data_IF_828053543151
#
_entry.id   IF_828053543151
#
_cell.length_a   1.000
_cell.length_b   1.000
_cell.length_c   1.000
_cell.angle_alpha   90.00
_cell.angle_beta   90.00
_cell.angle_gamma   90.00
#
_symmetry.space_group_name_H-M   'P 1'
#
loop_
_entity.id
_entity.type
_entity.pdbx_description
1 polymer ?
#
# COMPACT_ATOMS: atom_id res chain seq x y z
N UNK A 1 -6.81 5.44 22.03
CA UNK A 1 -5.88 4.60 21.56
C UNK A 1 -5.63 5.24 19.97
N UNK A 2 -4.18 6.02 19.60
CA UNK A 2 -4.41 6.89 18.62
C UNK A 2 -4.54 6.00 17.38
N UNK A 3 -5.29 6.27 16.29
CA UNK A 3 -5.32 6.16 15.25
C UNK A 3 -4.12 6.21 13.83
N UNK A 4 -3.65 4.97 13.01
CA UNK A 4 -3.10 5.53 12.10
C UNK A 4 -3.65 6.42 10.62
N UNK A 5 -4.74 5.51 10.93
CA UNK A 5 -5.64 6.35 9.77
C UNK A 5 -6.77 5.92 9.78
N UNK A 6 -7.87 7.32 9.62
CA UNK A 6 -9.25 7.24 10.07
C UNK A 6 -10.04 8.06 8.85
N UNK A 7 -10.63 7.27 7.57
CA UNK A 7 -11.53 7.79 7.03
C UNK A 7 -13.09 7.24 7.19
N UNK A 8 -13.65 9.05 7.39
CA UNK A 8 -14.96 9.09 7.93
C UNK A 8 -15.70 9.50 6.73
N UNK A 9 -17.02 8.63 6.39
CA UNK A 9 -18.20 8.85 5.61
C UNK A 9 -17.29 9.08 3.92
N UNK A 10 -16.45 8.87 3.33
CA UNK A 10 -16.09 9.07 2.01
C UNK A 10 -16.84 8.21 1.34
N UNK A 11 -17.53 9.79 0.57
CA UNK A 11 -18.17 9.65 -0.67
C UNK A 11 -17.59 9.88 -2.10
N UNK A 12 -17.73 9.12 -2.85
CA UNK A 12 -17.63 9.46 -4.41
C UNK A 12 -18.88 8.64 -5.34
N UNK A 13 -19.05 9.88 -6.01
CA UNK A 13 -19.86 9.97 -7.60
C UNK A 13 -19.14 10.00 -8.39
N UNK A 14 -19.70 9.14 -9.88
CA UNK A 14 -19.03 9.79 -11.07
C UNK A 14 -20.80 9.63 -11.78
N UNK A 15 -21.38 10.41 -12.34
CA UNK A 15 -22.47 10.89 -12.90
C UNK A 15 -23.55 10.36 -11.71
N UNK A 16 -24.28 9.57 -12.23
CA UNK A 16 -25.30 8.66 -11.10
C UNK A 16 -24.38 7.47 -10.28
N UNK A 17 -23.56 7.20 -10.90
CA UNK A 17 -23.00 6.03 -10.03
C UNK A 17 -22.00 6.66 -8.85
N UNK A 18 -22.74 5.85 -7.60
CA UNK A 18 -22.06 6.09 -6.34
C UNK A 18 -21.27 4.53 -6.15
N UNK A 19 -19.74 5.02 -6.05
CA UNK A 19 -18.67 4.62 -6.27
C UNK A 19 -17.87 4.30 -4.70
N UNK A 20 -18.22 5.11 -3.82
CA UNK A 20 -18.08 4.99 -2.66
C UNK A 20 -19.04 5.56 -1.81
N UNK A 21 -19.81 4.81 -1.07
CA UNK A 21 -20.92 5.36 -0.29
C UNK A 21 -20.72 5.83 1.37
N UNK A 22 -20.59 7.33 2.12
CA UNK A 22 -19.99 7.42 3.23
C UNK A 22 -19.34 6.25 3.63
N UNK A 23 -18.10 5.76 3.25
CA UNK A 23 -16.98 4.70 3.81
C UNK A 23 -16.84 5.33 4.96
N UNK A 24 -16.50 4.58 5.75
CA UNK A 24 -15.52 4.83 7.02
C UNK A 24 -14.64 3.39 7.49
N UNK A 25 -13.61 3.83 7.67
CA UNK A 25 -12.27 2.70 8.11
C UNK A 25 -11.60 3.29 8.98
N UNK A 26 -10.73 2.41 9.63
CA UNK A 26 -9.86 3.07 10.42
C UNK A 26 -8.90 2.36 10.22
N UNK A 27 -6.97 1.95 10.83
CA UNK A 27 -5.98 1.24 10.54
C UNK A 27 -5.69 1.62 11.70
N UNK A 28 -5.19 0.89 12.46
CA UNK A 28 -4.55 1.01 14.08
C UNK A 28 -2.94 0.73 13.48
N UNK A 29 -2.18 1.55 14.39
CA UNK A 29 -0.59 1.04 14.04
C UNK A 29 -0.22 -0.04 14.13
N UNK A 30 1.07 -0.22 13.48
CA UNK A 30 1.57 -1.82 12.81
C UNK A 30 0.32 -2.67 12.99
N UNK A 31 -0.99 -2.61 12.31
CA UNK A 31 -2.17 -3.26 11.63
C UNK A 31 -2.02 -3.93 10.37
N UNK A 32 -2.23 -4.71 9.92
CA UNK A 32 -2.57 -5.12 8.74
C UNK A 32 -3.73 -5.60 8.51
N UNK A 33 -4.46 -4.20 8.01
CA UNK A 33 -5.84 -4.13 7.21
C UNK A 33 -6.54 -4.71 5.78
N UNK A 34 -6.80 -5.64 6.11
CA UNK A 34 -6.91 -6.45 4.80
C UNK A 34 -8.53 -5.28 3.95
N UNK A 35 -8.70 -4.95 2.64
CA UNK A 35 -10.17 -5.08 2.15
C UNK A 35 -10.28 -5.71 1.21
N UNK A 36 -11.41 -6.35 1.03
CA UNK A 36 -11.36 -7.65 0.00
C UNK A 36 -13.13 -6.42 -0.18
N UNK A 37 -13.56 -7.26 -1.66
CA UNK A 37 -14.83 -7.04 -2.34
C UNK A 37 -14.85 -7.84 -3.53
N UNK A 38 -16.09 -7.80 -4.56
CA UNK A 38 -16.33 -8.16 -5.28
C UNK A 38 -15.55 -6.77 -6.87
N UNK A 39 -15.44 -7.29 -7.98
CA UNK A 39 -15.13 -6.28 -8.50
C UNK A 39 -16.08 -5.28 -8.73
N UNK A 40 -15.36 -4.03 -9.09
CA UNK A 40 -16.72 -2.71 -9.49
C UNK A 40 -17.25 -2.26 -7.66
N UNK A 41 -16.92 -3.05 -6.51
CA UNK A 41 -17.17 -2.66 -5.08
C UNK A 41 -16.96 -1.53 -5.30
N UNK A 42 -15.76 -1.08 -5.51
CA UNK A 42 -15.14 0.45 -5.09
C UNK A 42 -13.98 0.25 -4.39
N UNK A 43 -13.33 -0.44 -4.51
CA UNK A 43 -11.82 -0.99 -4.08
C UNK A 43 -10.84 0.46 -4.23
N UNK A 44 -10.68 -0.09 -5.79
CA UNK A 44 -9.53 1.29 -6.27
C UNK A 44 -10.31 2.34 -5.99
N UNK A 45 -11.56 2.53 -6.06
CA UNK A 45 -11.73 4.07 -5.75
C UNK A 45 -11.32 4.74 -4.29
N UNK A 46 -11.97 3.80 -3.35
CA UNK A 46 -11.08 4.36 -2.25
C UNK A 46 -9.80 4.55 -2.04
N UNK A 47 -8.88 3.42 -2.87
CA UNK A 47 -7.30 3.45 -2.75
C UNK A 47 -7.19 5.15 -3.30
N UNK A 48 -8.15 5.04 -4.16
CA UNK A 48 -7.17 6.75 -4.98
C UNK A 48 -7.71 7.73 -3.79
N UNK A 49 -9.28 7.59 -3.26
CA UNK A 49 -9.14 8.63 -2.32
C UNK A 49 -8.27 8.63 -1.06
N UNK A 50 -8.00 7.69 -0.35
CA UNK A 50 -6.94 7.93 0.50
C UNK A 50 -5.64 7.70 -0.17
N UNK A 51 -5.35 7.97 -1.61
CA UNK A 51 -3.82 8.08 -1.90
C UNK A 51 -3.96 9.79 -2.00
N UNK A 52 -5.02 10.34 -2.47
CA UNK A 52 -5.45 11.44 -2.94
C UNK A 52 -5.27 11.82 -4.62
N UNK A 53 -5.32 10.54 -5.19
CA UNK A 53 -5.46 10.88 -6.57
C UNK A 53 -6.74 11.35 -7.00
N UNK A 54 -7.49 11.26 -6.51
CA UNK A 54 -8.92 11.47 -6.86
C UNK A 54 -8.69 12.35 -5.67
N UNK A 55 -10.17 13.48 -5.47
CA UNK A 55 -10.74 14.28 -4.53
C UNK A 55 -12.10 13.10 -3.96
N UNK A 56 -12.35 13.30 -2.58
CA UNK A 56 -13.60 12.83 -2.21
C UNK A 56 -14.96 13.75 -2.89
N UNK A 57 -15.91 13.95 -2.89
CA UNK A 57 -17.15 14.24 -2.96
C UNK A 57 -17.67 14.86 -1.45
N UNK A 58 -17.86 13.99 -0.37
CA UNK A 58 -17.47 14.41 0.83
C UNK A 58 -16.80 13.37 1.79
N UNK A 59 -16.93 13.95 3.53
CA UNK A 59 -16.22 12.78 4.05
C UNK A 59 -14.99 13.55 3.93
N UNK A 60 -13.69 12.61 5.15
CA UNK A 60 -12.61 13.35 5.71
C UNK A 60 -12.01 12.49 5.69
N UNK A 61 -10.43 12.46 5.43
CA UNK A 61 -9.33 11.44 5.87
C UNK A 61 -8.27 12.49 6.66
N UNK A 62 -8.20 11.43 7.74
CA UNK A 62 -7.14 11.65 8.89
C UNK A 62 -6.17 10.75 8.81
N UNK A 63 -4.84 11.31 9.08
CA UNK A 63 -3.74 10.44 8.99
C UNK A 63 -2.74 10.70 10.69
N UNK A 64 -2.86 10.40 11.17
CA UNK A 64 -2.18 10.38 12.55
C UNK A 64 -3.01 11.91 13.41
N UNK A 65 -4.30 12.18 13.45
CA UNK A 65 -5.06 12.88 13.75
C UNK A 65 -4.99 14.52 13.11
N UNK A 66 -3.73 14.46 11.47
CA UNK A 66 -3.86 15.28 10.82
C UNK A 66 -5.08 15.11 8.88
N UNK A 67 -5.67 16.45 9.26
CA UNK A 67 -6.39 16.35 7.90
C UNK A 67 -5.82 16.34 6.73
N UNK A 68 -6.04 15.10 5.83
CA UNK A 68 -5.24 15.37 4.65
C UNK A 68 -6.48 15.43 3.42
N UNK A 69 -7.64 15.48 3.64
CA UNK A 69 -8.90 15.27 2.88
C UNK A 69 -8.27 16.07 1.37
N UNK A 70 -7.89 17.61 1.48
CA UNK A 70 -7.49 18.03 0.97
C UNK A 70 -6.00 18.13 -0.02
N UNK A 71 -5.52 17.29 0.50
CA UNK A 71 -4.14 17.19 0.19
C UNK A 71 -3.52 16.53 -1.12
N UNK A 72 -2.55 16.89 -1.87
CA UNK A 72 -2.24 16.14 -3.01
C UNK A 72 -1.09 14.80 -2.70
N UNK A 73 -1.09 13.91 -3.42
CA UNK A 73 -0.69 12.70 -3.49
C UNK A 73 0.53 12.73 -2.92
N UNK A 74 1.32 13.91 -3.42
CA UNK A 74 2.77 14.29 -2.95
C UNK A 74 3.12 14.82 -1.22
N UNK A 75 1.96 15.79 -1.13
CA UNK A 75 1.80 16.37 0.18
C UNK A 75 1.59 14.79 1.22
N UNK A 76 0.62 13.89 1.00
CA UNK A 76 0.52 12.42 1.82
C UNK A 76 1.32 11.70 1.90
N UNK A 77 1.76 11.68 0.91
CA UNK A 77 3.45 11.29 0.98
C UNK A 77 4.43 11.87 2.08
N UNK A 78 4.39 12.91 2.37
CA UNK A 78 5.40 13.88 2.82
C UNK A 78 4.96 13.85 4.46
N UNK A 79 3.39 13.46 4.77
CA UNK A 79 2.62 13.44 5.89
C UNK A 79 2.75 12.16 6.26
N UNK A 80 2.95 11.33 5.44
CA UNK A 80 3.67 9.34 6.18
C UNK A 80 2.78 8.83 5.68
N UNK A 81 1.63 9.09 4.28
CA UNK A 81 0.82 8.04 3.78
C UNK A 81 1.51 7.88 2.71
N UNK A 82 2.06 6.55 2.28
CA UNK A 82 2.58 6.03 1.30
C UNK A 82 2.00 4.87 0.38
N UNK A 83 2.01 5.05 -0.95
CA UNK A 83 1.24 3.87 -1.79
C UNK A 83 2.33 3.07 -2.58
N UNK A 84 2.01 1.61 -2.98
CA UNK A 84 2.60 1.32 -3.88
C UNK A 84 1.46 1.09 -4.90
N UNK A 85 2.59 1.35 -6.19
CA UNK A 85 1.46 1.45 -7.82
C UNK A 85 1.41 0.33 -8.25
N UNK A 86 0.19 -0.14 -8.84
CA UNK A 86 -0.15 -0.97 -9.84
C UNK A 86 0.75 -1.82 -11.20
N UNK A 87 1.57 -0.28 -11.43
CA UNK A 87 1.95 0.40 -12.49
C UNK A 87 3.63 0.26 -11.75
N UNK A 88 4.92 -0.72 -12.16
CA UNK A 88 5.68 -0.50 -12.12
C UNK A 88 6.97 0.91 -12.10
N UNK A 89 6.51 1.73 -11.07
CA UNK A 89 6.90 2.99 -11.25
C UNK A 89 8.61 3.04 -10.57
N UNK A 90 9.44 2.44 -11.31
CA UNK A 90 11.14 2.17 -11.33
C UNK A 90 11.50 2.74 -12.37
N UNK A 91 12.59 3.65 -12.32
CA UNK A 91 13.26 4.11 -13.15
C UNK A 91 14.54 2.76 -14.19
N UNK A 92 13.53 2.35 -14.82
CA UNK A 92 14.20 1.09 -15.25
C UNK A 92 15.44 1.04 -16.17
N UNK A 93 15.83 2.38 -16.86
CA UNK A 93 17.39 2.74 -16.76
C UNK A 93 18.45 3.03 -15.59
N UNK A 94 17.79 3.34 -14.68
CA UNK A 94 18.51 3.36 -13.14
C UNK A 94 18.94 1.76 -13.01
N UNK A 95 20.20 1.98 -12.36
CA UNK A 95 20.45 0.73 -11.59
C UNK A 95 19.73 0.69 -10.04
N UNK A 96 19.38 -0.79 -9.81
CA UNK A 96 19.17 -0.70 -8.55
C UNK A 96 19.34 -0.07 -7.57
N UNK A 97 20.39 0.48 -7.05
CA UNK A 97 20.99 1.12 -6.18
C UNK A 97 20.87 2.79 -6.50
N UNK A 98 20.64 3.19 -7.50
CA UNK A 98 20.13 4.34 -8.04
C UNK A 98 18.78 4.71 -8.10
N UNK A 99 18.02 3.38 -8.14
CA UNK A 99 16.89 3.39 -7.73
C UNK A 99 16.64 3.87 -6.38
N UNK A 100 16.91 3.29 -5.41
CA UNK A 100 16.66 3.10 -3.79
C UNK A 100 17.42 4.46 -3.30
N UNK A 101 18.42 5.05 -3.84
CA UNK A 101 19.27 6.16 -3.65
C UNK A 101 18.50 7.70 -3.48
N UNK A 102 17.76 7.19 -4.99
CA UNK A 102 17.06 8.54 -5.11
C UNK A 102 15.83 8.23 -4.45
N UNK A 103 15.54 7.32 -3.96
CA UNK A 103 13.65 7.48 -3.38
C UNK A 103 14.68 7.91 -1.77
N UNK A 104 15.11 7.75 -1.10
CA UNK A 104 15.95 7.83 0.09
C UNK A 104 16.12 9.06 0.12
N UNK A 105 17.25 10.19 -0.92
CA UNK A 105 17.51 11.24 -1.27
C UNK A 105 16.30 11.88 -1.03
N UNK A 106 14.88 11.55 -1.41
CA UNK A 106 14.10 12.40 -2.05
C UNK A 106 13.26 12.82 -0.70
N UNK A 107 13.41 11.54 0.39
CA UNK A 107 12.56 11.71 1.61
C UNK A 107 13.42 12.77 2.82
N UNK A 108 15.45 12.61 2.41
CA UNK A 108 16.18 13.24 3.18
C UNK A 108 15.93 15.04 3.07
N UNK A 109 15.04 15.55 2.36
CA UNK A 109 14.57 16.95 2.50
C UNK A 109 15.88 17.64 1.36
N UNK A 110 16.90 16.79 1.16
CA UNK A 110 18.19 17.07 0.36
C UNK A 110 17.74 17.35 -1.25
N UNK A 111 16.90 17.05 -1.53
CA UNK A 111 16.36 16.96 -2.88
C UNK A 111 17.15 18.48 -4.51
N UNK A 112 17.30 19.07 -3.47
CA UNK A 112 18.11 20.27 -4.30
C UNK A 112 19.52 20.61 -4.29
N UNK A 113 20.66 19.67 -3.12
CA UNK A 113 21.83 19.76 -3.29
C UNK A 113 22.48 18.96 -4.64
N UNK A 114 22.44 19.49 -6.00
CA UNK A 114 22.74 18.98 -6.93
C UNK A 114 24.66 18.56 -7.04
N UNK A 115 24.82 19.72 -6.12
CA UNK A 115 26.13 19.70 -5.98
C UNK A 115 27.50 18.83 -5.07
N UNK A 116 26.32 17.93 -4.26
CA UNK A 116 26.80 17.33 -3.50
C UNK A 116 27.15 15.55 -4.18
N UNK A 117 28.25 15.13 -4.61
CA UNK A 117 28.18 13.83 -5.24
C UNK A 117 27.60 13.17 -4.29
N UNK A 118 26.52 12.54 -5.11
CA UNK A 118 25.77 11.18 -4.02
C UNK A 118 26.18 10.56 -3.78
N UNK A 119 27.40 9.72 -4.22
CA UNK A 119 28.16 8.60 -3.57
C UNK A 119 29.06 9.54 -2.32
N UNK A 120 29.05 10.29 -1.91
CA UNK A 120 29.87 11.11 -0.82
C UNK A 120 29.03 10.78 0.67
N UNK A 121 27.67 10.93 0.97
CA UNK A 121 26.90 10.53 1.96
C UNK A 121 26.70 9.04 2.78
N UNK A 122 27.83 9.33 3.33
CA UNK A 122 27.56 7.91 3.98
C UNK A 122 26.43 7.58 4.57
N UNK A 123 25.66 8.76 5.45
CA UNK A 123 24.09 8.35 5.83
C UNK A 123 23.32 8.00 4.92
N UNK A 124 23.11 8.36 3.68
CA UNK A 124 22.27 7.49 2.46
C UNK A 124 23.02 6.27 1.57
N UNK A 125 23.97 6.30 2.18
CA UNK A 125 24.55 4.59 1.33
C UNK A 125 24.00 4.01 2.54
N UNK A 126 23.99 4.21 3.93
CA UNK A 126 23.76 3.37 5.11
C UNK A 126 22.40 2.73 5.30
N UNK A 127 21.38 4.09 5.00
CA UNK A 127 19.98 3.98 4.25
C UNK A 127 19.21 3.31 3.37
N UNK A 128 20.14 3.33 2.32
CA UNK A 128 20.00 2.37 1.28
C UNK A 128 20.29 0.71 1.39
N UNK A 129 21.02 0.81 1.84
CA UNK A 129 21.75 -1.05 2.62
C UNK A 129 20.51 -1.86 3.49
N UNK A 130 20.23 -0.27 4.56
CA UNK A 130 19.31 -0.96 5.63
C UNK A 130 17.79 -1.13 4.87
N UNK A 131 17.71 -0.10 3.82
CA UNK A 131 16.06 -0.52 2.86
C UNK A 131 16.10 -1.66 2.22
N UNK A 132 17.82 -1.82 1.83
CA UNK A 132 17.68 -3.35 0.31
C UNK A 132 17.36 -4.49 1.76
N UNK A 133 17.85 -4.68 2.21
CA UNK A 133 18.05 -5.45 3.46
C UNK A 133 16.56 -5.95 4.02
N UNK A 134 15.50 -4.99 4.28
CA UNK A 134 14.36 -5.16 4.91
C UNK A 134 13.59 -6.01 3.64
N UNK A 135 14.09 -5.22 2.26
CA UNK A 135 13.10 -5.93 1.37
C UNK A 135 13.56 -7.20 0.44
N UNK A 136 14.71 -7.86 1.06
CA UNK A 136 15.41 -9.07 0.77
C UNK A 136 16.06 -8.74 -0.69
N UNK A 137 16.49 -7.44 -1.24
CA UNK A 137 16.82 -7.12 -2.39
C UNK A 137 18.64 -7.67 -2.41
N UNK A 138 18.75 -8.56 -3.20
CA UNK A 138 19.82 -9.30 -3.50
C UNK A 138 20.85 -8.44 -4.09
N UNK A 139 22.08 -8.33 -3.33
CA UNK A 139 23.46 -7.34 -3.23
C UNK A 139 23.58 -7.22 -5.07
N UNK A 140 23.59 -9.31 -5.36
CA UNK A 140 24.06 -9.02 -7.30
C UNK A 140 23.09 -8.60 -8.47
N UNK A 141 22.30 -7.43 -7.97
CA UNK A 141 21.07 -7.05 -8.79
C UNK A 141 21.74 -5.50 -8.57
N UNK A 142 22.46 -4.94 -7.25
CA UNK A 142 22.67 -3.63 -7.01
C UNK A 142 23.20 -2.71 -8.38
N UNK A 143 23.99 -3.17 -9.31
CA UNK A 143 24.72 -2.37 -10.16
C UNK A 143 23.48 -2.70 -11.60
N UNK A 144 22.66 -3.59 -11.13
CA UNK A 144 22.05 -3.88 -12.90
C UNK A 144 20.79 -2.92 -13.14
N UNK A 145 20.87 -2.08 -14.38
CA UNK A 145 19.66 -1.67 -14.52
C UNK A 145 18.17 -2.34 -13.99
N UNK A 146 17.18 -1.36 -13.31
CA UNK A 146 15.95 -2.44 -12.91
C UNK A 146 14.75 -2.98 -13.98
N UNK A 147 15.04 -2.21 -15.04
CA UNK A 147 14.07 -2.53 -16.33
C UNK A 147 14.67 -4.06 -16.84
N UNK A 148 15.66 -4.71 -16.53
CA UNK A 148 16.15 -6.33 -16.63
C UNK A 148 16.04 -7.24 -15.44
N UNK A 149 15.71 -6.51 -14.21
CA UNK A 149 15.62 -7.49 -13.38
C UNK A 149 14.21 -8.57 -13.71
N UNK A 150 14.18 -10.13 -12.98
CA UNK A 150 13.14 -11.04 -13.00
C UNK A 150 11.61 -9.50 -12.32
N UNK A 151 10.83 -10.39 -12.60
CA UNK A 151 9.25 -9.68 -12.07
C UNK A 151 9.19 -9.52 -11.01
N UNK A 152 9.55 -10.42 -9.96
CA UNK A 152 9.77 -10.72 -8.56
C UNK A 152 10.65 -9.58 -8.09
N UNK A 153 11.57 -9.55 -8.39
CA UNK A 153 12.56 -8.47 -7.76
C UNK A 153 12.33 -6.89 -8.48
N UNK A 154 11.47 -6.89 -9.44
CA UNK A 154 11.41 -5.46 -9.85
C UNK A 154 9.77 -4.94 -8.96
N UNK A 155 9.11 -5.95 -8.32
CA UNK A 155 8.22 -6.22 -7.27
C UNK A 155 8.49 -5.61 -5.81
N UNK A 156 9.69 -6.18 -5.18
CA UNK A 156 10.66 -5.93 -4.05
C UNK A 156 11.22 -4.77 -4.29
N UNK A 157 11.90 -3.92 -5.38
CA UNK A 157 12.34 -2.94 -5.65
C UNK A 157 10.97 -1.59 -5.38
N UNK A 158 10.11 -1.99 -6.04
CA UNK A 158 8.92 -1.05 -6.16
C UNK A 158 8.26 -1.17 -4.74
N UNK A 159 8.25 -2.01 -3.51
CA UNK A 159 7.97 -2.10 -2.27
C UNK A 159 9.13 -1.27 -1.75
N UNK A 160 10.34 -1.26 -1.65
CA UNK A 160 11.41 -0.46 -0.80
C UNK A 160 11.13 0.85 -1.39
N UNK A 161 11.15 1.24 -2.82
CA UNK A 161 10.51 2.62 -2.91
C UNK A 161 9.25 3.15 -2.17
N UNK A 162 8.32 2.76 -1.88
CA UNK A 162 7.24 2.62 -0.90
C UNK A 162 7.50 2.66 0.74
N UNK A 163 8.31 2.49 0.88
CA UNK A 163 9.18 1.96 2.36
C UNK A 163 9.79 2.86 2.32
N UNK A 164 10.84 3.68 1.37
CA UNK A 164 12.12 4.69 1.79
C UNK A 164 11.81 6.00 2.65
N UNK A 165 10.34 6.09 2.45
CA UNK A 165 9.93 7.71 3.16
C UNK A 165 9.41 7.12 5.04
N UNK A 166 10.10 5.78 5.13
CA UNK A 166 9.33 5.34 6.46
C UNK A 166 8.18 6.07 6.90
N UNK A 167 7.51 5.18 5.98
CA UNK A 167 5.99 5.95 6.33
C UNK A 167 5.21 4.97 7.21
N UNK A 168 3.90 6.11 8.11
CA UNK A 168 3.02 5.68 9.13
C UNK A 168 2.28 4.26 8.63
N UNK A 169 1.47 4.80 7.45
CA UNK A 169 0.70 3.95 6.63
C UNK A 169 0.93 3.85 5.32
N UNK A 170 1.09 2.73 4.57
CA UNK A 170 1.18 1.95 3.47
C UNK A 170 0.18 1.65 3.08
N UNK A 171 -0.43 2.14 1.91
CA UNK A 171 -1.55 1.41 1.20
C UNK A 171 -1.04 0.12 -0.25
N UNK A 172 -1.55 -0.56 0.16
CA UNK A 172 -0.79 -1.84 -1.03
C UNK A 172 -2.23 -2.40 -1.91
N UNK A 173 -2.27 -2.32 -3.19
CA UNK A 173 -3.08 -1.97 -4.36
C UNK A 173 -2.80 -3.37 -4.98
N UNK A 174 -3.17 -4.66 -4.84
CA UNK A 174 -3.12 -6.23 -5.25
C UNK A 174 -1.46 -6.49 -5.43
N UNK A 175 -0.50 -6.30 -4.63
CA UNK A 175 0.90 -6.61 -4.80
C UNK A 175 1.14 -7.83 -5.19
N UNK A 176 0.43 -8.66 -5.24
CA UNK A 176 0.15 -9.85 -6.01
C UNK A 176 -0.07 -10.50 -7.13
N UNK A 177 -0.68 -9.22 -7.87
CA UNK A 177 -1.02 -9.56 -9.10
C UNK A 177 0.19 -9.97 -10.05
N UNK A 178 -0.26 -10.84 -10.84
CA UNK A 178 0.47 -11.76 -11.62
C UNK A 178 1.85 -12.22 -11.52
N UNK A 179 1.89 -12.56 -9.79
CA UNK A 179 3.37 -13.19 -9.48
C UNK A 179 2.83 -14.52 -9.32
N UNK A 180 3.88 -15.62 -9.79
CA UNK A 180 3.93 -16.89 -9.37
C UNK A 180 3.86 -17.12 -7.73
N UNK A 181 3.37 -18.79 -7.90
CA UNK A 181 3.34 -18.90 -6.27
C UNK A 181 4.17 -18.64 -5.23
N UNK A 182 5.51 -19.30 -5.83
CA UNK A 182 6.74 -18.63 -4.73
C UNK A 182 7.14 -17.24 -4.84
N UNK A 183 6.47 -16.36 -5.59
CA UNK A 183 6.80 -15.37 -5.89
C UNK A 183 5.78 -14.11 -4.83
N UNK A 184 4.73 -14.66 -4.57
CA UNK A 184 3.59 -14.40 -3.97
C UNK A 184 3.94 -15.02 -2.52
N UNK A 185 4.53 -16.27 -2.14
CA UNK A 185 4.58 -16.65 -1.12
C UNK A 185 5.76 -15.66 -0.18
N UNK A 186 7.05 -15.33 -0.78
CA UNK A 186 8.14 -14.54 -0.69
C UNK A 186 7.56 -13.04 0.12
N UNK A 187 6.59 -12.34 -1.09
CA UNK A 187 6.12 -11.14 -0.99
C UNK A 187 5.19 -11.33 0.18
N UNK A 188 4.19 -12.63 0.96
CA UNK A 188 3.45 -12.33 1.58
C UNK A 188 4.37 -12.17 3.07
N UNK A 189 5.94 -13.18 2.90
CA UNK A 189 6.79 -13.21 4.53
C UNK A 189 7.25 -11.45 4.42
N UNK A 190 7.56 -10.89 3.46
CA UNK A 190 8.04 -9.61 3.17
C UNK A 190 6.84 -8.40 4.01
N UNK A 191 5.78 -8.35 3.50
CA UNK A 191 4.29 -7.86 4.13
C UNK A 191 4.32 -7.91 5.97
N UNK A 192 4.49 -9.43 5.46
CA UNK A 192 4.19 -9.67 7.65
C UNK A 192 5.32 -9.13 8.03
N UNK A 193 6.61 -9.44 8.04
CA UNK A 193 7.76 -8.99 8.35
C UNK A 193 7.79 -7.18 8.76
N UNK A 194 6.97 -6.37 8.04
CA UNK A 194 6.37 -4.76 8.53
C UNK A 194 5.45 -4.92 9.76
N UNK A 195 4.62 -6.12 10.11
CA UNK A 195 3.28 -6.17 11.17
C UNK A 195 4.29 -5.50 12.21
N UNK A 196 3.19 -4.67 13.32
CA UNK A 196 4.26 -3.78 13.94
C UNK A 196 4.58 -2.38 13.39
N UNK A 197 5.38 -2.83 12.64
CA UNK A 197 5.78 -1.35 12.69
C UNK A 197 5.29 -0.36 11.95
N UNK A 198 4.42 -0.81 10.39
CA UNK A 198 3.77 0.17 9.36
C UNK A 198 2.39 -0.27 9.58
N UNK A 199 1.33 0.36 9.44
CA UNK A 199 -0.08 0.42 9.52
C UNK A 199 -0.18 0.03 7.74
N UNK A 200 -0.94 -0.91 7.51
CA UNK A 200 -1.05 -1.26 6.06
C UNK A 200 -2.66 -1.25 5.70
N UNK A 201 -3.16 -1.10 4.36
CA UNK A 201 -4.12 -1.29 4.22
C UNK A 201 -4.22 -2.32 2.80
N UNK A 202 -3.81 -3.39 3.05
CA UNK A 202 -3.74 -4.37 1.80
C UNK A 202 -5.27 -4.47 0.70
N UNK A 203 -5.19 -4.25 -0.47
CA UNK A 203 -6.60 -4.73 -1.35
C UNK A 203 -6.00 -5.67 -1.77
N UNK A 204 -6.64 -7.00 -1.56
CA UNK A 204 -6.03 -8.62 -3.04
C UNK A 204 -7.44 -8.56 -2.77
N UNK A 205 -7.34 -9.91 -3.67
CA UNK A 205 -8.66 -10.90 -4.20
C UNK A 205 -7.90 -12.67 -3.93
N UNK A 206 -6.80 -13.01 -3.71
CA UNK A 206 -5.86 -13.65 -3.26
C UNK A 206 -6.63 -14.19 -1.49
N UNK A 207 -7.52 -14.30 -1.58
CA UNK A 207 -8.14 -14.84 -0.05
C UNK A 207 -7.12 -15.80 0.86
N UNK A 208 -5.86 -16.53 0.18
CA UNK A 208 -5.21 -17.45 1.17
C UNK A 208 -4.14 -16.33 1.94
N UNK A 209 -4.26 -15.38 1.09
CA UNK A 209 -2.85 -14.13 1.31
C UNK A 209 -3.28 -13.25 2.53
N UNK A 210 -5.02 -13.20 1.89
CA UNK A 210 -5.64 -12.13 3.18
C UNK A 210 -5.80 -12.72 3.80
N UNK A 211 -6.25 -14.19 4.52
CA UNK A 211 -6.35 -14.69 5.83
C UNK A 211 -4.84 -14.89 6.23
N UNK A 212 -3.84 -15.10 5.46
CA UNK A 212 -2.34 -15.00 6.42
C UNK A 212 -2.01 -13.81 7.03
N UNK A 213 -2.54 -12.61 6.06
CA UNK A 213 -1.91 -11.75 6.45
C UNK A 213 -2.55 -10.48 7.80
N UNK A 214 -4.32 -10.64 7.10
CA UNK A 214 -4.65 -9.64 7.95
C UNK A 214 -4.99 -9.78 9.15
N UNK A 215 -4.63 -8.75 10.51
CA UNK A 215 -5.42 -8.55 11.50
C UNK A 215 -7.04 -8.58 11.70
N UNK A 216 -7.30 -7.72 10.89
CA UNK A 216 -8.77 -7.39 10.04
C UNK A 216 -9.15 -7.50 9.02
N UNK A 217 -10.14 -7.48 8.65
CA UNK A 217 -10.24 -7.42 7.11
C UNK A 217 -12.22 -6.73 7.03
N UNK A 218 -11.84 -5.09 6.20
CA UNK A 218 -13.20 -4.78 5.64
C UNK A 218 -13.97 -5.64 4.46
N UNK A 219 -14.97 -5.97 3.99
CA UNK A 219 -15.85 -6.11 3.29
C UNK A 219 -16.64 -5.02 2.55
N UNK A 220 -15.59 -4.60 1.18
CA UNK A 220 -16.71 -3.62 0.40
C UNK A 220 -17.59 -4.25 -0.27
N UNK A 221 -19.01 -3.71 -0.77
CA UNK A 221 -20.07 -4.63 -1.56
C UNK A 221 -20.65 -2.96 -2.44
N UNK A 222 -20.91 -2.87 -3.37
CA UNK A 222 -21.62 -2.03 -4.05
C UNK A 222 -21.10 -0.07 -3.26
N UNK A 223 -20.26 0.07 -2.81
CA UNK A 223 -19.28 0.91 -2.45
C UNK A 223 -19.74 1.27 -0.87
N UNK A 224 -20.14 0.67 -0.37
CA UNK A 224 -20.46 0.39 1.03
C UNK A 224 -19.43 -0.77 2.22
N UNK A 225 -18.94 0.03 3.39
CA UNK A 225 -18.64 -1.47 4.10
C UNK A 225 -19.68 -2.18 4.64
N UNK A 226 -19.98 -3.38 4.17
CA UNK A 226 -20.87 -4.23 4.86
C UNK A 226 -20.32 -4.78 5.81
N UNK A 227 -19.23 -5.35 6.20
CA UNK A 227 -18.70 -5.99 7.76
C UNK A 227 -17.12 -5.44 7.73
N UNK A 228 -16.55 -5.47 8.88
CA UNK A 228 -15.17 -5.00 9.68
C UNK A 228 -15.18 -6.13 10.88
N UNK A 229 -14.25 -6.68 10.59
CA UNK A 229 -13.99 -8.04 12.09
C UNK A 229 -12.42 -8.60 11.96
N UNK A 230 -12.31 -9.36 12.76
CA UNK A 230 -10.72 -10.48 12.47
C UNK A 230 -11.17 -11.72 11.08
N UNK A 231 -10.21 -12.44 10.50
CA UNK A 231 -10.67 -12.99 9.84
C UNK A 231 -11.66 -14.30 9.81
N UNK A 232 -11.41 -14.46 11.00
CA UNK A 232 -12.56 -15.89 11.90
C UNK A 232 -14.05 -15.13 11.69
N UNK A 233 -14.01 -14.18 12.37
CA UNK A 233 -15.71 -12.85 12.00
C UNK A 233 -15.75 -13.19 10.54
N UNK A 234 -15.30 -12.69 9.92
CA UNK A 234 -15.17 -12.18 8.60
C UNK A 234 -15.99 -13.79 8.03
N UNK A 235 -15.13 -14.68 8.07
CA UNK A 235 -15.49 -16.23 7.44
C UNK A 235 -16.65 -17.30 7.87
N UNK A 236 -17.12 -16.51 9.11
CA UNK A 236 -18.45 -16.72 9.75
C UNK A 236 -19.49 -16.12 9.32
N UNK A 237 -19.57 -14.70 8.94
CA UNK A 237 -20.61 -14.05 8.76
C UNK A 237 -21.01 -14.18 7.25
N UNK A 238 -22.38 -14.12 7.71
CA UNK A 238 -23.69 -14.51 6.39
C UNK A 238 -23.56 -13.41 5.60
N UNK A 239 -23.44 -12.56 5.74
CA UNK A 239 -23.72 -11.43 4.96
C UNK A 239 -22.51 -11.21 4.24
N UNK A 240 -21.28 -11.68 4.41
CA UNK A 240 -20.23 -11.69 3.77
C UNK A 240 -20.45 -12.68 2.80
N UNK A 241 -20.73 -14.50 3.48
CA UNK A 241 -20.71 -15.28 2.41
C UNK A 241 -21.89 -15.21 1.18
N UNK A 242 -23.38 -14.66 1.03
CA UNK A 242 -23.91 -14.29 0.46
C UNK A 242 -23.35 -13.39 -0.22
N UNK A 243 -23.05 -12.19 0.34
CA UNK A 243 -22.20 -11.34 -1.47
C UNK A 243 -21.41 -11.47 -2.03
N UNK A 244 -20.08 -12.36 -1.29
CA UNK A 244 -19.19 -12.47 -1.78
C UNK A 244 -18.50 -14.12 -2.43
N UNK A 245 -19.16 -14.63 -0.92
CA UNK A 245 -18.46 -16.43 -1.06
C UNK A 245 -19.27 -17.47 -1.89
N UNK A 246 -20.28 -16.84 -1.60
CA UNK A 246 -21.96 -17.62 -2.87
C UNK A 246 -21.55 -17.54 -4.32
N UNK A 247 -20.52 -16.76 -4.53
CA UNK A 247 -20.70 -17.18 -6.38
C UNK A 247 -19.43 -17.71 -6.34
N UNK A 248 -18.61 -18.40 -5.41
CA UNK A 248 -17.52 -19.32 -6.01
C UNK A 248 -17.83 -20.95 -5.10
N UNK A 249 -19.30 -21.10 -4.85
CA UNK A 249 -19.63 -22.55 -3.85
C UNK A 249 -20.56 -23.01 -5.48
N UNK A 250 -20.75 -22.80 -6.54
CA UNK A 250 -21.42 -23.29 -7.70
C UNK A 250 -20.46 -23.69 -8.89
#
# INVERSE_FOLDING_TARGET
MTVALQAHHLTKRYGALVACDQVSLSLLPGEIHALIGPNGAGKSTLIHLLSGTIAPDAGKLLVADRDLTRFSPHARVRAGLSRSYQITNIFKQLSVFDNLMLAVQAHAGSSFEFWRPRNADRTLHEAVIQLAGQCAIDQGFWSQPAGVLPHGEQRKLEFALALAGQPSVLLLDEPMAGMGPDETIRLTELIACLRGHVAILLVEHDMQAVFRLADRISVLVYGCVIATGTPEEIRANVAVRQAYLGEEAT
#
